data_IF_561434693906
#
_entry.id   IF_561434693906
#
_cell.length_a   1.000
_cell.length_b   1.000
_cell.length_c   1.000
_cell.angle_alpha   90.00
_cell.angle_beta   90.00
_cell.angle_gamma   90.00
#
_symmetry.space_group_name_H-M   'P 1'
#
loop_
_entity.id
_entity.type
_entity.pdbx_description
1 polymer ?
#
# COMPACT_ATOMS: atom_id res chain seq x y z
N UNK A 1 11.29 3.32 21.03
CA UNK A 1 11.33 3.25 19.53
C UNK A 1 10.99 2.22 19.07
N UNK A 2 9.90 1.31 19.01
CA UNK A 2 9.82 -0.29 18.99
C UNK A 2 10.39 -0.51 17.32
N UNK A 3 10.83 -1.88 17.45
CA UNK A 3 11.08 -2.43 15.76
C UNK A 3 10.15 -2.41 15.00
N UNK A 4 8.89 -2.21 14.80
CA UNK A 4 8.21 -1.90 13.89
C UNK A 4 8.10 -0.67 13.37
N UNK A 5 7.93 0.71 14.06
CA UNK A 5 8.13 1.66 13.85
C UNK A 5 9.69 1.93 13.04
N UNK A 6 10.36 1.77 12.91
CA UNK A 6 11.73 1.69 12.17
C UNK A 6 11.97 0.80 11.00
N UNK A 7 10.89 -0.21 11.03
CA UNK A 7 10.99 -1.20 9.40
C UNK A 7 10.17 -0.52 8.56
N UNK A 8 8.88 0.37 9.51
CA UNK A 8 8.30 1.13 8.30
C UNK A 8 8.86 2.51 7.52
N UNK A 9 9.92 2.72 8.68
CA UNK A 9 10.18 4.02 8.00
C UNK A 9 11.17 3.42 7.04
N UNK A 10 12.22 2.72 7.38
CA UNK A 10 13.06 2.26 6.02
C UNK A 10 12.34 2.00 4.58
N UNK A 11 11.13 0.59 4.88
CA UNK A 11 10.38 0.52 3.46
C UNK A 11 9.68 1.55 2.91
N UNK A 12 9.39 2.85 3.62
CA UNK A 12 8.51 4.16 3.08
C UNK A 12 9.69 4.73 2.20
N UNK A 13 11.06 4.50 1.90
CA UNK A 13 11.95 4.77 1.51
C UNK A 13 12.29 3.89 0.14
N UNK A 14 11.93 2.70 0.19
CA UNK A 14 11.70 1.87 -0.84
C UNK A 14 10.31 2.00 -1.42
N UNK A 15 9.59 2.24 -1.20
CA UNK A 15 7.89 2.45 -1.56
C UNK A 15 7.28 3.54 -1.25
N UNK A 16 8.23 4.99 -1.82
CA UNK A 16 6.92 6.22 -1.81
C UNK A 16 5.85 6.32 -2.37
N UNK A 17 5.05 6.94 -1.59
CA UNK A 17 3.97 7.15 -2.08
C UNK A 17 3.08 7.44 -3.15
N UNK A 18 3.92 8.05 -4.14
CA UNK A 18 3.79 8.54 -5.48
C UNK A 18 4.21 7.67 -6.43
N UNK A 19 4.35 6.47 -6.12
CA UNK A 19 4.42 5.06 -6.79
C UNK A 19 2.87 4.30 -7.69
N UNK A 20 1.65 4.76 -6.47
CA UNK A 20 0.41 5.15 -7.18
C UNK A 20 0.15 6.87 -7.35
N UNK A 21 -1.18 7.17 -8.38
CA UNK A 21 -1.27 8.21 -8.36
C UNK A 21 -2.23 8.61 -6.98
N UNK A 22 -2.20 9.76 -7.19
CA UNK A 22 -3.58 10.22 -6.30
C UNK A 22 -5.06 9.83 -6.04
N UNK A 23 -5.38 9.52 -7.31
CA UNK A 23 -6.50 8.72 -7.88
C UNK A 23 -6.53 7.63 -7.17
N UNK A 24 -5.90 7.02 -7.41
CA UNK A 24 -5.43 5.39 -7.42
C UNK A 24 -5.34 5.13 -5.89
N UNK A 25 -4.83 6.13 -5.10
CA UNK A 25 -4.32 6.09 -3.68
C UNK A 25 -6.46 5.97 -3.12
N UNK A 26 -6.78 7.18 -3.45
CA UNK A 26 -8.33 7.00 -3.33
C UNK A 26 -8.99 6.08 -3.47
N UNK A 27 -8.77 5.44 -4.84
CA UNK A 27 -9.93 4.47 -5.13
C UNK A 27 -9.28 3.28 -4.33
N UNK A 28 -7.81 2.41 -3.92
CA UNK A 28 -7.75 1.99 -3.11
C UNK A 28 -7.91 1.97 -1.45
N UNK A 29 -7.80 3.26 -0.94
CA UNK A 29 -9.08 3.39 0.17
C UNK A 29 -10.50 3.14 0.40
N UNK A 30 -10.76 3.82 -1.06
CA UNK A 30 -12.53 3.51 -1.09
C UNK A 30 -12.38 1.96 -0.86
N UNK A 31 -11.66 1.41 -1.84
CA UNK A 31 -11.64 0.18 -1.99
C UNK A 31 -11.69 -0.79 -0.79
N UNK A 32 -10.89 -0.72 -0.38
CA UNK A 32 -10.21 -0.98 1.29
C UNK A 32 -11.62 -0.95 2.64
N UNK A 33 -12.16 0.26 1.96
CA UNK A 33 -13.38 0.50 2.95
C UNK A 33 -14.34 -0.41 2.92
N UNK A 34 -14.85 -0.93 1.41
CA UNK A 34 -15.98 -1.64 1.01
C UNK A 34 -15.89 -3.07 0.58
N UNK A 35 -14.48 -3.72 0.68
CA UNK A 35 -14.22 -5.00 0.31
C UNK A 35 -13.49 -5.96 0.77
N UNK A 36 -12.48 -4.61 1.45
CA UNK A 36 -11.03 -5.01 2.79
C UNK A 36 -10.12 -5.52 1.75
N UNK A 37 -8.74 -5.81 2.53
CA UNK A 37 -7.23 -5.76 2.35
C UNK A 37 -7.32 -6.53 1.13
N UNK A 38 -7.81 -7.80 0.62
CA UNK A 38 -7.34 -8.91 -0.32
C UNK A 38 -7.61 -8.15 -1.71
N UNK A 39 -8.80 -7.47 -1.72
CA UNK A 39 -9.37 -7.03 -3.28
C UNK A 39 -8.57 -5.39 -3.32
N UNK A 40 -8.36 -4.83 -2.35
CA UNK A 40 -7.31 -3.66 -1.90
C UNK A 40 -5.64 -3.85 -2.67
N UNK A 41 -5.01 -4.88 -2.10
CA UNK A 41 -3.96 -5.08 -2.60
C UNK A 41 -4.04 -5.75 -4.04
N UNK A 42 -5.07 -6.38 -4.46
CA UNK A 42 -4.64 -7.08 -5.47
C UNK A 42 -5.23 -5.75 -6.88
N UNK A 43 -5.55 -4.58 -6.46
CA UNK A 43 -6.06 -3.30 -7.54
C UNK A 43 -4.22 -2.56 -7.28
N UNK A 44 -3.50 -2.96 -6.39
CA UNK A 44 -2.22 -2.16 -6.36
C UNK A 44 -1.42 -2.85 -7.19
N UNK A 45 -1.32 -3.83 -6.91
CA UNK A 45 -0.73 -5.07 -7.84
C UNK A 45 -1.14 -4.70 -9.48
N UNK A 46 -2.36 -4.57 -9.75
CA UNK A 46 -2.53 -4.12 -10.66
C UNK A 46 -2.35 -2.94 -11.31
N UNK A 47 -2.57 -1.85 -10.35
CA UNK A 47 -2.04 -0.40 -10.47
C UNK A 47 -0.32 -0.49 -10.87
N UNK A 48 0.50 -1.22 -10.31
CA UNK A 48 1.97 -1.75 -10.52
C UNK A 48 1.75 -3.06 -10.72
N UNK A 49 2.36 -3.10 -12.22
CA UNK A 49 2.56 -4.86 -12.51
C UNK A 49 3.79 -4.88 -12.03
N UNK A 50 5.12 -4.41 -11.75
CA UNK A 50 6.34 -4.87 -11.23
C UNK A 50 6.67 -5.04 -9.57
N UNK A 51 5.01 -4.82 -8.92
CA UNK A 51 4.74 -5.32 -7.71
C UNK A 51 4.45 -6.69 -7.69
N UNK A 52 5.70 -7.62 -7.13
CA UNK A 52 4.88 -8.71 -6.42
C UNK A 52 3.86 -8.54 -5.32
N UNK A 53 3.35 -9.80 -4.65
CA UNK A 53 2.16 -9.57 -4.20
C UNK A 53 2.61 -8.89 -2.12
N UNK A 54 3.92 -9.34 -2.33
CA UNK A 54 4.56 -9.04 -1.48
C UNK A 54 4.28 -7.61 -0.84
N UNK A 55 5.22 -7.14 -2.26
CA UNK A 55 5.50 -5.41 -2.08
C UNK A 55 3.70 -4.86 -1.90
N UNK A 56 2.87 -4.90 -3.08
CA UNK A 56 1.79 -4.80 -2.66
C UNK A 56 0.91 -4.84 -1.40
N UNK A 57 0.92 -5.71 -0.28
CA UNK A 57 0.70 -5.90 0.65
C UNK A 57 1.33 -4.74 1.43
N UNK A 58 2.82 -4.70 1.64
CA UNK A 58 3.93 -3.48 2.16
C UNK A 58 3.47 -2.23 1.62
N UNK A 59 3.10 -1.99 0.50
CA UNK A 59 2.21 -0.71 0.13
C UNK A 59 1.33 -0.09 0.68
N UNK A 60 -0.04 -1.48 0.97
CA UNK A 60 -0.69 -0.94 1.13
C UNK A 60 -1.04 -1.02 2.59
N UNK A 61 0.01 -1.75 3.87
CA UNK A 61 0.16 -1.29 5.40
C UNK A 61 0.45 -0.21 5.52
N UNK A 62 1.68 0.50 4.72
CA UNK A 62 2.02 2.10 4.77
C UNK A 62 1.34 2.98 4.33
N UNK A 63 0.11 2.98 2.99
CA UNK A 63 -0.38 3.97 2.92
C UNK A 63 -1.89 4.09 2.61
N UNK A 64 -1.91 3.25 2.60
CA UNK A 64 -3.64 2.35 2.70
C UNK A 64 -4.77 2.53 4.17
N UNK A 65 -4.15 1.31 4.72
CA UNK A 65 -4.51 0.70 5.80
C UNK A 65 -4.05 1.54 7.30
N UNK A 66 -3.14 2.34 7.11
CA UNK A 66 -2.79 3.50 7.85
C UNK A 66 -3.95 4.20 8.84
N UNK A 67 -3.65 3.88 9.69
CA UNK A 67 -4.90 4.83 10.83
C UNK A 67 -3.92 5.99 11.33
#
# INVERSE_FOLDING_TARGET
MNEEEYFYKDLEEYFPKNLLTEEEIKYAIQLNKEHGWPQTVKYIKECRQDFGLKSSKIYYDLYINRK
#
